data_IF_032090028880
#
_entry.id   IF_032090028880
#
_cell.length_a   1.000
_cell.length_b   1.000
_cell.length_c   1.000
_cell.angle_alpha   90.00
_cell.angle_beta   90.00
_cell.angle_gamma   90.00
#
_symmetry.space_group_name_H-M   'P 1'
#
loop_
_entity.id
_entity.type
_entity.pdbx_description
1 polymer ?
#
# COMPACT_ATOMS: atom_id res chain seq x y z
N UNK A 1 -8.08 9.98 27.46
CA UNK A 1 -7.76 8.48 26.29
C UNK A 1 -8.67 7.40 26.22
N UNK A 2 -9.65 7.36 25.71
CA UNK A 2 -10.64 6.85 26.29
C UNK A 2 -10.05 5.11 26.15
N UNK A 3 -9.87 4.13 27.52
CA UNK A 3 -9.66 2.65 26.74
C UNK A 3 -10.58 1.46 26.28
N UNK A 4 -12.06 2.69 26.03
CA UNK A 4 -13.01 1.65 25.06
C UNK A 4 -12.75 2.01 23.75
N UNK A 5 -11.48 2.95 23.09
CA UNK A 5 -11.21 2.54 21.82
C UNK A 5 -10.34 1.39 21.58
N UNK A 6 -9.21 1.49 22.37
CA UNK A 6 -8.27 0.12 22.86
C UNK A 6 -9.32 -0.87 22.55
N UNK A 7 -10.46 -1.35 22.43
CA UNK A 7 -11.30 -2.78 23.44
C UNK A 7 -11.71 -2.53 22.04
N UNK A 8 -12.06 -1.51 21.22
CA UNK A 8 -12.58 -1.85 19.99
C UNK A 8 -12.08 -1.78 18.66
N UNK A 9 -10.87 -1.51 19.06
CA UNK A 9 -9.88 -1.48 17.99
C UNK A 9 -9.53 -3.47 18.11
N UNK A 10 -9.58 -3.86 19.04
CA UNK A 10 -9.03 -5.63 19.74
C UNK A 10 -10.26 -6.20 19.42
N UNK A 11 -11.16 -5.76 19.47
CA UNK A 11 -12.19 -6.60 18.97
C UNK A 11 -12.53 -6.68 17.46
N UNK A 12 -12.65 -6.24 17.18
CA UNK A 12 -12.30 -6.54 15.56
C UNK A 12 -11.37 -7.53 14.87
N UNK A 13 -10.65 -8.12 15.40
CA UNK A 13 -9.46 -8.98 15.51
C UNK A 13 -10.09 -10.67 15.59
N UNK A 14 -10.94 -10.49 16.08
CA UNK A 14 -11.47 -12.00 17.15
C UNK A 14 -12.19 -13.15 16.56
N UNK A 15 -12.96 -12.61 15.20
CA UNK A 15 -13.53 -13.76 15.01
C UNK A 15 -13.18 -14.76 13.26
N UNK A 16 -11.89 -14.43 13.15
CA UNK A 16 -11.47 -15.04 12.08
C UNK A 16 -10.47 -16.28 12.06
N UNK A 17 -10.80 -16.90 13.27
CA UNK A 17 -9.85 -18.53 13.68
C UNK A 17 -10.66 -19.24 13.83
N UNK A 18 -11.52 -19.95 12.38
CA UNK A 18 -12.18 -20.90 12.18
C UNK A 18 -13.27 -21.32 10.93
N UNK A 19 -12.00 -21.20 9.95
CA UNK A 19 -12.72 -22.33 8.95
C UNK A 19 -11.47 -22.34 8.14
N UNK A 20 -10.66 -23.91 7.88
CA UNK A 20 -9.78 -24.08 7.14
C UNK A 20 -10.48 -24.66 5.65
N UNK A 21 -10.96 -23.28 4.99
CA UNK A 21 -11.38 -22.88 3.86
C UNK A 21 -10.34 -21.60 3.17
N UNK A 22 -9.82 -21.94 2.25
CA UNK A 22 -9.08 -21.16 1.29
C UNK A 22 -9.31 -19.78 2.01
N UNK A 23 -7.92 -19.66 2.05
CA UNK A 23 -7.59 -18.15 2.68
C UNK A 23 -7.67 -17.00 1.89
N UNK A 24 -9.09 -16.07 1.91
CA UNK A 24 -9.46 -15.30 0.88
C UNK A 24 -8.61 -13.89 1.19
N UNK A 25 -8.20 -13.81 1.92
CA UNK A 25 -7.88 -12.31 2.61
C UNK A 25 -6.68 -12.17 2.76
N UNK A 26 -5.69 -11.58 2.35
CA UNK A 26 -4.59 -11.08 2.54
C UNK A 26 -4.06 -9.29 2.92
N UNK A 27 -3.56 -9.81 3.96
CA UNK A 27 -3.44 -8.25 4.44
C UNK A 27 -1.78 -7.71 4.79
N UNK A 28 -1.49 -6.65 3.69
CA UNK A 28 -0.06 -6.10 4.01
C UNK A 28 0.12 -5.17 5.33
N UNK A 29 0.85 -4.90 5.58
CA UNK A 29 1.75 -3.77 6.34
C UNK A 29 3.06 -3.64 5.92
N UNK A 30 3.97 -2.86 5.52
CA UNK A 30 5.17 -2.25 5.45
C UNK A 30 5.47 -0.92 5.50
N UNK A 31 6.86 -0.63 5.51
CA UNK A 31 7.79 0.60 5.33
C UNK A 31 7.50 0.79 3.53
N UNK A 32 7.28 1.88 3.23
CA UNK A 32 7.58 2.52 2.09
C UNK A 32 8.74 3.57 1.97
N UNK A 33 9.31 3.70 0.71
CA UNK A 33 10.27 4.69 0.54
C UNK A 33 9.47 5.01 -1.18
N UNK A 34 9.60 6.68 -0.89
CA UNK A 34 8.66 7.04 -2.07
C UNK A 34 10.08 8.53 -3.01
N UNK A 35 10.49 8.13 -3.80
CA UNK A 35 11.10 9.50 -4.67
C UNK A 35 10.31 10.07 -5.69
N UNK A 36 10.41 11.32 -5.26
CA UNK A 36 9.00 11.93 -6.39
C UNK A 36 10.14 12.90 -7.13
N UNK A 37 10.02 12.69 -8.61
CA UNK A 37 10.64 13.62 -9.61
C UNK A 37 10.01 14.98 -9.73
N UNK A 38 10.79 15.84 -10.21
CA UNK A 38 9.89 16.99 -11.17
C UNK A 38 10.06 18.63 -10.02
N UNK A 39 10.63 18.34 -8.92
CA UNK A 39 11.19 19.84 -7.89
C UNK A 39 12.76 20.15 -8.63
N UNK A 40 12.99 21.28 -7.94
CA UNK A 40 14.44 21.79 -8.58
C UNK A 40 15.84 20.71 -7.07
N UNK A 41 15.19 19.84 -6.53
CA UNK A 41 16.00 18.79 -5.85
C UNK A 41 15.29 17.50 -6.16
N UNK A 42 15.59 16.36 -6.10
CA UNK A 42 14.59 15.02 -5.84
C UNK A 42 14.24 15.29 -4.37
N UNK A 43 13.24 15.03 -3.98
CA UNK A 43 12.70 14.92 -2.11
C UNK A 43 12.47 13.31 -2.53
N UNK A 44 13.10 12.57 -1.20
CA UNK A 44 13.00 11.12 -0.68
C UNK A 44 11.98 11.50 0.35
N UNK A 45 11.01 10.82 0.43
CA UNK A 45 9.99 10.10 1.09
C UNK A 45 10.15 9.09 2.12
N UNK A 46 9.25 8.97 3.12
CA UNK A 46 9.61 7.87 3.87
C UNK A 46 8.16 7.53 4.65
N UNK A 47 7.14 6.23 4.75
CA UNK A 47 6.37 6.15 5.35
C UNK A 47 5.71 4.63 5.41
N UNK A 48 4.25 4.31 5.71
CA UNK A 48 4.16 3.23 5.53
C UNK A 48 3.06 3.12 4.46
N UNK A 49 2.86 1.75 4.55
CA UNK A 49 1.75 1.19 3.43
C UNK A 49 1.43 0.01 3.71
N UNK A 50 -0.28 -0.11 3.78
CA UNK A 50 -0.77 -1.13 4.41
C UNK A 50 -1.85 -1.51 3.09
N UNK A 51 -1.58 -2.87 2.85
CA UNK A 51 -2.84 -3.35 1.66
C UNK A 51 -3.91 -4.40 2.18
N UNK A 52 -5.27 -4.62 1.59
CA UNK A 52 -6.02 -5.49 2.00
C UNK A 52 -6.48 -5.92 0.49
N UNK A 53 -5.98 -7.17 0.18
CA UNK A 53 -6.45 -7.86 -1.07
C UNK A 53 -7.34 -9.06 -0.70
N UNK A 54 -9.04 -8.99 -1.04
CA UNK A 54 -9.79 -10.12 -1.70
C UNK A 54 -9.12 -11.23 -3.07
N UNK A 55 -8.71 -12.55 -2.41
CA UNK A 55 -8.92 -13.05 -3.34
C UNK A 55 -10.44 -14.43 -3.78
N UNK A 56 -10.59 -13.46 -5.52
CA UNK A 56 -11.22 -14.82 -5.88
C UNK A 56 -10.98 -15.87 -6.44
N UNK A 57 -9.96 -15.58 -7.14
CA UNK A 57 -9.21 -16.99 -7.27
C UNK A 57 -7.99 -17.22 -6.93
N UNK A 58 -7.13 -18.20 -6.78
CA UNK A 58 -5.80 -18.36 -6.59
C UNK A 58 -4.87 -17.02 -7.13
N UNK A 59 -5.05 -16.90 -8.28
CA UNK A 59 -4.67 -15.91 -9.14
C UNK A 59 -4.94 -14.66 -8.90
N UNK A 60 -5.81 -14.21 -8.73
CA UNK A 60 -6.97 -12.96 -9.57
C UNK A 60 -7.53 -12.62 -8.12
N UNK A 61 -7.46 -11.24 -7.45
CA UNK A 61 -7.91 -10.25 -6.30
C UNK A 61 -8.30 -8.48 -6.72
N UNK A 62 -8.63 -8.48 -5.87
CA UNK A 62 -8.61 -7.28 -5.83
C UNK A 62 -8.79 -6.50 -4.71
N UNK A 63 -7.11 -5.74 -4.74
CA UNK A 63 -6.52 -5.08 -3.40
C UNK A 63 -6.96 -3.49 -2.98
N UNK A 64 -6.89 -3.25 -1.92
CA UNK A 64 -7.25 -2.00 -1.43
C UNK A 64 -5.86 -1.11 -0.62
N UNK A 65 -5.05 -0.50 -1.71
CA UNK A 65 -3.91 0.36 -0.91
C UNK A 65 -4.29 1.70 0.42
N UNK A 66 -3.72 1.80 1.44
CA UNK A 66 -3.69 2.99 2.07
C UNK A 66 -2.32 3.37 2.43
N UNK A 67 -1.77 4.62 1.93
CA UNK A 67 -0.32 4.73 2.15
C UNK A 67 -0.04 6.18 2.34
N UNK A 68 1.09 6.30 3.80
CA UNK A 68 1.50 8.43 3.66
C UNK A 68 2.84 7.79 4.07
N UNK A 69 3.06 8.81 3.31
CA UNK A 69 4.87 9.39 3.14
C UNK A 69 4.63 10.56 3.82
N UNK A 70 6.12 11.10 4.36
CA UNK A 70 6.39 11.88 4.97
C UNK A 70 8.01 12.73 4.41
N UNK A 71 7.95 13.59 4.31
CA UNK A 71 9.47 14.51 3.99
C UNK A 71 9.77 15.53 3.61
N UNK A 72 10.52 16.06 4.10
CA UNK A 72 11.10 17.54 4.23
C UNK A 72 11.93 17.93 2.79
N UNK A 73 11.22 19.01 2.24
CA UNK A 73 11.57 19.18 1.40
C UNK A 73 11.96 21.01 1.79
N UNK A 74 13.21 21.94 1.90
CA UNK A 74 13.99 22.93 1.74
C UNK A 74 13.26 23.39 3.36
N UNK A 75 13.56 22.58 4.14
CA UNK A 75 13.14 22.82 5.61
C UNK A 75 11.31 22.99 5.75
N UNK A 76 10.70 22.46 5.01
CA UNK A 76 8.93 22.84 4.91
C UNK A 76 8.80 21.02 4.82
N UNK A 77 7.54 20.96 5.61
CA UNK A 77 6.72 19.37 5.51
C UNK A 77 5.97 18.82 4.37
N UNK A 78 6.26 18.17 3.99
CA UNK A 78 5.32 17.63 2.75
C UNK A 78 4.68 16.02 3.39
N UNK A 79 3.83 15.97 3.48
CA UNK A 79 2.45 15.12 3.76
C UNK A 79 1.81 14.14 1.98
N UNK A 80 2.17 13.02 1.90
CA UNK A 80 1.47 12.90 0.84
C UNK A 80 0.79 11.40 1.23
N UNK A 81 -1.04 11.19 1.25
CA UNK A 81 -1.53 10.23 1.31
C UNK A 81 -1.97 9.75 0.36
N UNK A 82 -2.07 8.42 -0.20
CA UNK A 82 -3.28 7.66 -1.22
C UNK A 82 -4.05 6.67 -0.41
N UNK A 83 -5.24 6.78 -1.49
CA UNK A 83 -6.35 5.31 -1.03
C UNK A 83 -6.28 5.01 -2.50
N UNK A 84 -6.36 4.10 -2.31
CA UNK A 84 -5.99 3.53 -4.11
C UNK A 84 -7.35 2.01 -3.99
N UNK A 85 -7.64 1.74 -5.09
CA UNK A 85 -8.29 0.05 -5.54
C UNK A 85 -8.14 -0.55 -6.86
N UNK A 86 -7.92 -1.78 -6.93
CA UNK A 86 -7.82 -2.37 -8.27
C UNK A 86 -7.60 -3.58 -8.34
N UNK A 87 -7.76 -4.36 -9.46
CA UNK A 87 -6.98 -5.58 -9.59
C UNK A 87 -5.85 -5.97 -9.39
N UNK A 88 -5.25 -7.23 -8.79
CA UNK A 88 -4.18 -8.08 -8.99
C UNK A 88 -4.11 -9.06 -9.30
N UNK A 89 -3.08 -9.54 -9.53
CA UNK A 89 -2.63 -10.96 -10.43
C UNK A 89 -1.70 -11.14 -9.91
N UNK A 90 -1.81 -12.43 -8.92
CA UNK A 90 -0.19 -13.45 -8.10
C UNK A 90 -0.57 -14.53 -8.99
N UNK A 91 1.08 -15.07 -8.55
CA UNK A 91 1.17 -16.78 -8.70
C UNK A 91 1.28 -17.18 -7.34
N UNK A 92 0.06 -18.01 -6.83
CA UNK A 92 0.22 -18.54 -5.61
C UNK A 92 0.86 -20.18 -5.08
N UNK A 93 2.68 -19.52 -5.14
CA UNK A 93 3.88 -20.23 -5.50
C UNK A 93 4.41 -20.28 -4.08
N UNK A 94 5.87 -20.86 -3.39
CA UNK A 94 6.47 -20.20 -2.23
C UNK A 94 7.18 -19.33 -2.90
N UNK A 95 7.71 -18.60 -4.22
CA UNK A 95 7.80 -17.25 -4.03
C UNK A 95 6.80 -17.20 -5.05
N UNK A 96 5.82 -15.55 -4.47
CA UNK A 96 4.69 -15.79 -5.34
C UNK A 96 4.93 -14.21 -5.66
N UNK A 97 5.32 -13.82 -7.04
CA UNK A 97 4.84 -12.67 -7.94
C UNK A 97 3.77 -12.28 -8.05
N UNK A 98 3.15 -11.15 -7.88
CA UNK A 98 2.47 -10.32 -8.01
C UNK A 98 2.27 -8.83 -8.97
N UNK A 99 1.37 -8.34 -9.91
CA UNK A 99 1.53 -7.58 -10.01
C UNK A 99 -0.19 -6.68 -9.80
N UNK A 100 -0.37 -5.55 -10.29
CA UNK A 100 -1.28 -4.90 -10.00
C UNK A 100 -1.64 -3.58 -10.42
N UNK A 101 -3.01 -2.77 -10.69
CA UNK A 101 -3.41 -1.57 -10.99
C UNK A 101 -4.31 -1.03 -10.37
N UNK A 102 -3.87 0.28 -9.79
CA UNK A 102 -4.22 0.35 -8.66
C UNK A 102 -5.14 1.94 -9.22
N UNK A 103 -6.12 2.60 -8.77
CA UNK A 103 -6.78 3.55 -9.31
C UNK A 103 -7.19 4.15 -7.43
N UNK A 104 -7.14 5.48 -7.26
CA UNK A 104 -8.34 6.12 -6.62
C UNK A 104 -7.72 7.81 -5.94
N UNK A 105 -7.54 8.17 -5.04
CA UNK A 105 -7.55 9.70 -4.51
C UNK A 105 -6.06 9.62 -4.10
N UNK A 106 -5.43 10.66 -4.57
CA UNK A 106 -3.88 11.18 -3.75
C UNK A 106 -4.26 12.37 -3.02
N UNK A 107 -3.98 12.45 -2.02
CA UNK A 107 -3.76 14.02 -1.80
C UNK A 107 -2.03 14.52 -1.30
N UNK A 108 -2.25 14.85 -1.84
CA UNK A 108 -0.51 16.51 -1.21
C UNK A 108 -0.96 17.53 -0.32
N UNK A 109 -0.31 18.03 0.82
CA UNK A 109 -0.22 18.77 1.84
C UNK A 109 1.21 19.21 1.41
N UNK A 110 1.41 20.44 1.03
CA UNK A 110 2.40 21.59 1.07
C UNK A 110 1.76 22.63 1.43
N UNK A 111 3.10 23.44 2.41
CA UNK A 111 3.00 24.49 3.16
C UNK A 111 1.60 24.62 3.79
N UNK A 112 0.47 23.94 4.19
CA UNK A 112 -0.69 23.69 4.42
C UNK A 112 -1.60 23.88 3.73
N UNK A 113 -1.85 23.92 2.46
CA UNK A 113 -2.44 23.89 1.19
C UNK A 113 -2.33 22.36 0.57
N UNK A 114 -3.82 22.06 0.76
CA UNK A 114 -4.27 20.52 0.76
C UNK A 114 -5.02 20.75 -0.80
N UNK A 115 -4.02 19.95 -1.59
CA UNK A 115 -4.73 19.12 -3.39
C UNK A 115 -4.93 17.73 -2.94
N UNK A 116 -6.62 17.83 -3.57
CA UNK A 116 -6.86 16.43 -4.17
C UNK A 116 -6.58 16.02 -5.52
N UNK A 117 -6.02 15.11 -5.96
CA UNK A 117 -5.81 14.27 -7.10
C UNK A 117 -6.16 13.01 -7.29
N UNK A 118 -6.67 12.76 -8.51
CA UNK A 118 -6.77 11.24 -9.02
C UNK A 118 -5.50 10.66 -9.12
N UNK A 119 -5.05 9.30 -9.00
CA UNK A 119 -3.79 8.49 -8.65
C UNK A 119 -4.77 7.35 -9.57
N UNK A 120 -3.48 7.22 -10.30
CA UNK A 120 -3.17 5.79 -10.59
C UNK A 120 -1.79 5.37 -10.00
N UNK A 121 -1.80 3.88 -9.81
CA UNK A 121 -0.57 3.32 -9.48
C UNK A 121 -0.60 2.10 -10.28
N UNK A 122 0.74 1.69 -10.84
CA UNK A 122 1.00 0.26 -11.23
C UNK A 122 2.37 0.13 -10.71
N UNK A 123 1.90 -1.33 -10.29
CA UNK A 123 3.51 -2.01 -9.85
C UNK A 123 3.13 -3.68 -9.78
N UNK A 124 4.34 -3.91 -8.68
CA UNK A 124 4.26 -5.29 -8.36
C UNK A 124 5.31 -5.34 -7.78
N UNK A 125 5.63 -6.85 -7.17
CA UNK A 125 6.49 -7.62 -5.93
C UNK A 125 6.64 -9.07 -5.78
N UNK A 126 7.32 -9.14 -5.11
CA UNK A 126 7.41 -10.83 -4.79
C UNK A 126 7.42 -11.23 -3.43
N UNK A 127 6.21 -11.71 -2.95
CA UNK A 127 5.96 -12.21 -1.49
C UNK A 127 6.77 -13.89 -1.60
N UNK A 128 7.02 -13.75 -0.54
CA UNK A 128 7.92 -15.08 0.31
C UNK A 128 7.02 -15.69 1.51
N UNK A 129 6.51 -16.89 1.03
CA UNK A 129 5.61 -17.38 1.80
C UNK A 129 6.38 -18.33 2.68
N UNK A 130 6.62 -17.56 4.30
CA UNK A 130 7.11 -18.40 5.46
C UNK A 130 6.32 -19.03 6.16
N UNK A 131 5.25 -19.41 5.74
CA UNK A 131 3.98 -20.38 6.55
C UNK A 131 3.15 -20.07 5.68
N UNK A 132 2.02 -21.03 6.50
CA UNK A 132 0.31 -20.72 5.48
C UNK A 132 -0.15 -19.13 6.23
N UNK A 133 0.23 -18.66 7.04
CA UNK A 133 -0.51 -17.51 7.80
C UNK A 133 0.73 -15.88 7.29
N UNK A 134 1.30 -16.50 6.96
CA UNK A 134 2.50 -15.28 7.07
C UNK A 134 3.63 -15.21 5.94
N UNK A 135 3.59 -14.14 5.05
CA UNK A 135 4.45 -14.53 3.86
C UNK A 135 5.40 -12.87 4.12
N UNK A 136 6.30 -13.19 3.79
CA UNK A 136 7.39 -11.72 3.66
C UNK A 136 7.21 -11.41 2.43
N UNK A 137 6.95 -9.69 2.37
CA UNK A 137 7.01 -9.29 0.87
C UNK A 137 8.16 -8.46 0.85
N UNK A 138 9.58 -9.28 0.31
CA UNK A 138 10.26 -8.83 -0.36
C UNK A 138 10.89 -7.96 -0.99
N UNK A 139 10.04 -7.24 -1.87
CA UNK A 139 10.10 -5.86 -2.71
C UNK A 139 9.17 -5.62 -3.51
N UNK A 140 8.11 -4.58 -3.42
CA UNK A 140 7.44 -3.97 -4.72
C UNK A 140 7.83 -2.54 -4.73
N UNK A 141 7.13 -2.59 -5.98
CA UNK A 141 7.70 -1.25 -7.32
C UNK A 141 6.42 -0.95 -7.75
N UNK A 142 5.94 0.26 -6.86
CA UNK A 142 4.51 0.94 -7.66
C UNK A 142 5.41 2.14 -8.26
N UNK A 143 4.75 2.97 -9.83
CA UNK A 143 4.94 3.82 -9.91
C UNK A 143 3.55 4.39 -10.34
N UNK A 144 3.51 5.62 -9.67
CA UNK A 144 2.20 6.67 -9.34
C UNK A 144 2.40 7.30 -10.50
N UNK A 145 0.96 7.87 -10.91
CA UNK A 145 1.02 8.91 -11.63
C UNK A 145 -0.66 9.69 -11.05
N UNK A 146 -0.42 10.88 -11.24
CA UNK A 146 -1.24 11.85 -10.58
C UNK A 146 -2.10 12.15 -12.02
N UNK A 147 -3.03 12.38 -12.05
CA UNK A 147 -4.27 12.80 -13.29
C UNK A 147 -4.11 14.00 -13.65
N UNK A 148 -3.14 14.90 -13.30
CA UNK A 148 -3.14 16.55 -13.07
C UNK A 148 -1.70 17.27 -14.42
N UNK A 149 -2.05 17.91 -14.71
CA UNK A 149 -1.46 18.50 -16.26
C UNK A 149 0.00 18.77 -16.30
N UNK A 150 0.23 18.24 -14.31
CA UNK A 150 1.77 17.87 -14.51
C UNK A 150 1.97 16.34 -14.16
N UNK A 151 2.22 15.83 -15.12
CA UNK A 151 2.90 14.48 -14.87
C UNK A 151 4.28 14.02 -14.50
N UNK A 152 4.04 14.11 -12.71
CA UNK A 152 5.01 13.71 -12.21
C UNK A 152 5.07 12.31 -12.11
N UNK A 153 5.76 11.76 -12.29
CA UNK A 153 5.76 9.60 -11.96
C UNK A 153 6.97 9.26 -10.83
N UNK A 154 5.66 9.37 -9.84
CA UNK A 154 6.95 8.45 -8.64
C UNK A 154 6.72 7.71 -8.32
N UNK A 155 8.22 6.87 -8.03
CA UNK A 155 8.26 5.67 -7.69
C UNK A 155 8.28 5.33 -6.54
N UNK A 156 7.44 4.46 -5.73
CA UNK A 156 7.11 4.02 -4.82
C UNK A 156 8.10 2.17 -4.48
N UNK A 157 9.07 2.50 -3.31
CA UNK A 157 9.04 1.23 -3.04
C UNK A 157 9.13 0.63 -1.77
N UNK A 158 8.52 -0.49 -1.69
CA UNK A 158 8.00 -1.09 -0.07
C UNK A 158 8.30 -2.49 -0.15
N UNK A 159 8.82 -2.73 1.54
CA UNK A 159 8.89 -3.81 1.60
C UNK A 159 8.28 -4.40 3.35
N UNK A 160 7.71 -5.25 3.78
CA UNK A 160 7.03 -5.70 4.97
C UNK A 160 6.52 -7.35 5.03
N UNK A 161 5.14 -7.57 5.80
CA UNK A 161 4.54 -8.84 6.10
C UNK A 161 3.28 -8.41 5.40
N UNK A 162 2.82 -9.92 4.93
CA UNK A 162 1.34 -10.33 4.37
C UNK A 162 0.86 -11.09 5.37
N UNK A 163 0.00 -10.94 6.01
CA UNK A 163 -1.06 -11.69 6.84
C UNK A 163 -2.55 -12.66 5.57
N UNK A 164 -2.29 -13.76 5.77
CA UNK A 164 -3.05 -14.79 4.81
C UNK A 164 -4.51 -14.92 6.02
N UNK A 165 -5.54 -14.64 5.45
CA UNK A 165 -6.93 -15.46 6.72
C UNK A 165 -7.54 -16.19 5.93
#
# INVERSE_FOLDING_TARGET
>A
MNKIAFILVFALFTPFAAQAQTRKFEAFAGYSFQRVEGFPSNANMSGWVGELTYKFTPYLGVTADASAQYGTLTGSRINYHNILVGPEISLPRKISPFVHVLLGDGRSSVFGVTSKTFAVAIGGGVDYRVNDLISVRMAQFDVITGATKQTSSDGRFSAGIVFHF
#
